data_IF_948036293794
#
_entry.id   IF_948036293794
#
_cell.length_a   1.000
_cell.length_b   1.000
_cell.length_c   1.000
_cell.angle_alpha   90.00
_cell.angle_beta   90.00
_cell.angle_gamma   90.00
#
_symmetry.space_group_name_H-M   'P 1'
#
loop_
_entity.id
_entity.type
_entity.pdbx_description
1 polymer ?
#
# COMPACT_ATOMS: atom_id res chain seq x y z
N UNK A 1 -18.72 50.75 -62.55
CA UNK A 1 -17.34 50.59 -62.27
C UNK A 1 -17.71 50.19 -61.02
N UNK A 2 -17.34 48.56 -61.05
CA UNK A 2 -16.27 47.77 -61.08
C UNK A 2 -15.58 48.21 -59.71
N UNK A 3 -15.33 46.88 -58.84
CA UNK A 3 -14.41 46.34 -58.24
C UNK A 3 -14.32 46.66 -56.85
N UNK A 4 -14.26 46.38 -55.46
CA UNK A 4 -13.30 45.00 -55.02
C UNK A 4 -14.08 44.71 -53.78
N UNK A 5 -13.99 43.06 -54.14
CA UNK A 5 -14.20 42.28 -52.90
C UNK A 5 -13.75 42.23 -51.67
N UNK A 6 -13.67 42.22 -50.80
CA UNK A 6 -13.50 41.67 -49.87
C UNK A 6 -13.90 40.50 -49.10
N UNK A 7 -13.03 39.17 -48.82
CA UNK A 7 -13.80 38.15 -48.51
C UNK A 7 -13.23 38.31 -46.77
N UNK A 8 -14.47 38.10 -45.86
CA UNK A 8 -14.28 38.27 -44.91
C UNK A 8 -14.15 36.65 -44.02
N UNK A 9 -13.08 35.72 -44.63
CA UNK A 9 -13.22 34.77 -43.84
C UNK A 9 -12.77 34.69 -42.16
N UNK A 10 -13.43 35.06 -41.62
CA UNK A 10 -13.10 34.97 -39.99
C UNK A 10 -12.86 33.40 -39.80
N UNK A 11 -12.02 32.52 -40.07
CA UNK A 11 -11.69 31.79 -38.77
C UNK A 11 -11.80 30.92 -38.01
N UNK A 12 -12.85 30.08 -37.94
CA UNK A 12 -12.83 29.18 -36.67
C UNK A 12 -11.50 28.69 -36.10
N UNK A 13 -12.08 30.03 -34.53
CA UNK A 13 -10.74 29.37 -33.62
C UNK A 13 -11.38 28.25 -32.86
N UNK A 14 -11.61 27.07 -33.07
CA UNK A 14 -11.56 26.16 -32.32
C UNK A 14 -10.81 25.47 -31.21
N UNK A 15 -10.85 26.59 -30.40
CA UNK A 15 -9.50 25.90 -28.83
C UNK A 15 -10.16 24.95 -28.04
N UNK A 16 -10.07 23.89 -29.48
CA UNK A 16 -10.12 22.60 -28.60
C UNK A 16 -9.01 22.26 -27.43
N UNK A 17 -9.61 23.07 -25.73
CA UNK A 17 -8.72 22.38 -25.38
C UNK A 17 -8.63 20.97 -24.65
N UNK A 18 -7.86 20.72 -25.64
CA UNK A 18 -7.02 18.96 -24.93
C UNK A 18 -6.84 19.47 -23.18
N UNK A 19 -7.73 19.50 -22.98
CA UNK A 19 -7.43 18.92 -21.47
C UNK A 19 -7.20 17.66 -21.32
N UNK A 20 -5.51 17.62 -21.57
CA UNK A 20 -4.80 16.20 -20.99
C UNK A 20 -5.11 16.34 -19.71
N UNK A 21 -6.68 15.53 -19.19
CA UNK A 21 -6.68 15.47 -18.18
C UNK A 21 -5.66 14.02 -17.72
N UNK A 22 -4.85 14.16 -16.61
CA UNK A 22 -3.94 12.62 -16.65
C UNK A 22 -4.81 11.71 -15.83
N UNK A 23 -5.11 10.84 -16.32
CA UNK A 23 -6.13 10.00 -15.77
C UNK A 23 -5.68 9.36 -14.48
N UNK A 24 -5.76 9.35 -13.46
CA UNK A 24 -5.32 9.01 -11.84
C UNK A 24 -5.94 7.59 -12.01
N UNK A 25 -5.12 6.83 -11.71
CA UNK A 25 -5.51 5.45 -11.75
C UNK A 25 -5.93 5.03 -10.41
N UNK A 26 -6.67 4.20 -10.11
CA UNK A 26 -6.95 3.47 -8.42
C UNK A 26 -6.47 2.99 -7.53
N UNK A 27 -6.09 3.09 -6.41
CA UNK A 27 -4.90 2.37 -5.80
C UNK A 27 -5.29 0.60 -6.04
N UNK A 28 -4.32 0.09 -5.82
CA UNK A 28 -4.37 -1.23 -6.04
C UNK A 28 -4.52 -2.18 -4.78
N UNK A 29 -5.06 -2.93 -4.71
CA UNK A 29 -5.76 -3.80 -3.31
C UNK A 29 -4.46 -4.69 -2.95
N UNK A 30 -3.34 -4.69 -3.47
CA UNK A 30 -2.36 -5.57 -3.62
C UNK A 30 -0.46 -5.48 -4.22
N UNK A 31 -0.10 -6.45 -4.54
CA UNK A 31 0.64 -6.26 -5.35
C UNK A 31 0.75 -7.88 -6.35
N UNK A 32 0.97 -7.41 -7.41
CA UNK A 32 0.94 -8.10 -8.68
C UNK A 32 -0.40 -9.08 -9.02
N UNK A 33 -0.16 -10.61 -8.18
CA UNK A 33 -1.34 -11.03 -7.82
C UNK A 33 -2.06 -11.09 -7.01
N UNK A 34 -1.08 -11.25 -5.94
CA UNK A 34 -1.82 -10.71 -4.19
C UNK A 34 -2.32 -9.81 -3.89
N UNK A 35 -3.54 -10.17 -3.28
CA UNK A 35 -4.63 -9.22 -2.94
C UNK A 35 -4.71 -8.64 -1.21
N UNK A 36 -5.27 -7.85 -0.67
CA UNK A 36 -5.82 -7.83 0.82
C UNK A 36 -6.86 -8.55 0.45
N UNK A 37 -7.47 -9.50 1.85
CA UNK A 37 -8.32 -9.98 1.76
C UNK A 37 -8.00 -12.07 1.31
N UNK A 38 -7.07 -11.79 0.89
CA UNK A 38 -6.54 -13.30 0.07
C UNK A 38 -6.69 -14.58 1.76
N UNK A 39 -6.93 -16.02 1.58
CA UNK A 39 -6.25 -16.54 2.33
C UNK A 39 -5.03 -17.29 2.23
N UNK A 40 -4.52 -17.12 3.33
CA UNK A 40 -3.34 -18.18 3.55
C UNK A 40 -2.68 -18.99 2.52
N UNK A 41 -3.39 -19.43 2.28
CA UNK A 41 -3.26 -21.25 1.42
C UNK A 41 -3.12 -20.60 -0.14
N UNK A 42 -4.30 -19.68 -0.10
CA UNK A 42 -4.09 -18.57 -1.66
C UNK A 42 -2.88 -17.77 -1.22
N UNK A 43 -2.30 -17.14 -0.58
CA UNK A 43 -1.06 -16.42 -1.15
C UNK A 43 0.02 -17.36 -1.18
N UNK A 44 0.36 -18.25 -0.28
CA UNK A 44 1.61 -19.26 -0.57
C UNK A 44 1.46 -20.30 -1.64
N UNK A 45 0.34 -20.37 -2.73
CA UNK A 45 0.21 -20.71 -4.05
C UNK A 45 0.83 -19.60 -4.92
N UNK A 46 0.35 -18.22 -4.59
CA UNK A 46 0.28 -17.05 -5.48
C UNK A 46 1.97 -17.06 -5.60
N UNK A 47 2.73 -17.02 -3.90
CA UNK A 47 4.11 -16.96 -3.45
C UNK A 47 4.92 -18.12 -4.47
N UNK A 48 4.61 -19.18 -4.08
CA UNK A 48 5.18 -20.11 -5.36
C UNK A 48 4.96 -20.25 -6.39
N UNK A 49 4.07 -19.67 -7.42
CA UNK A 49 3.98 -19.16 -8.46
C UNK A 49 5.19 -18.51 -9.13
N UNK A 50 4.92 -17.32 -8.50
CA UNK A 50 6.17 -15.78 -8.77
C UNK A 50 7.47 -15.66 -8.63
N UNK A 51 8.10 -16.01 -9.76
CA UNK A 51 9.39 -16.06 -9.88
C UNK A 51 9.98 -14.63 -9.29
N UNK A 52 9.64 -13.69 -8.24
CA UNK A 52 10.05 -12.45 -8.07
C UNK A 52 10.52 -12.68 -6.38
N UNK A 53 9.48 -13.78 -5.81
CA UNK A 53 9.71 -14.07 -4.62
C UNK A 53 10.55 -15.37 -4.31
N UNK A 54 11.33 -15.81 -3.65
CA UNK A 54 11.81 -17.09 -2.69
C UNK A 54 11.43 -17.63 -2.55
N UNK A 55 10.11 -18.15 -2.15
CA UNK A 55 9.32 -18.59 -1.14
C UNK A 55 9.54 -19.96 -1.01
N UNK A 56 9.93 -20.89 0.40
CA UNK A 56 10.49 -21.76 0.63
C UNK A 56 9.70 -22.72 1.79
N UNK A 57 7.94 -22.63 1.08
CA UNK A 57 6.84 -23.37 1.93
C UNK A 57 6.51 -22.92 3.11
N UNK A 58 6.36 -23.67 4.02
CA UNK A 58 6.42 -23.41 5.42
C UNK A 58 7.27 -22.72 6.79
N UNK A 59 7.98 -23.22 5.74
CA UNK A 59 9.84 -22.53 6.47
C UNK A 59 9.56 -20.64 6.51
N UNK A 60 8.89 -20.05 6.05
CA UNK A 60 8.88 -18.64 6.11
C UNK A 60 7.45 -18.22 6.21
N UNK A 61 6.60 -19.03 6.93
CA UNK A 61 5.46 -19.11 7.94
C UNK A 61 5.84 -19.11 9.75
N UNK A 62 5.19 -17.98 10.09
CA UNK A 62 5.50 -18.17 11.59
C UNK A 62 3.76 -17.32 12.06
N UNK A 63 3.24 -18.23 13.57
CA UNK A 63 2.79 -17.99 14.19
C UNK A 63 3.21 -16.54 15.26
N UNK A 64 2.62 -15.85 15.68
CA UNK A 64 2.66 -14.54 16.40
C UNK A 64 1.69 -15.10 17.48
N UNK A 65 2.63 -14.40 19.02
CA UNK A 65 2.06 -14.61 19.72
C UNK A 65 0.21 -14.38 20.78
N UNK A 66 -0.20 -13.88 19.14
CA UNK A 66 -1.50 -13.63 19.18
C UNK A 66 -2.44 -14.67 18.15
N UNK A 67 -2.66 -16.00 18.69
CA UNK A 67 -2.79 -17.25 17.89
C UNK A 67 -3.75 -17.07 16.73
N UNK A 68 -4.15 -15.72 16.53
CA UNK A 68 -4.97 -15.66 15.02
C UNK A 68 -4.18 -14.65 13.85
N UNK A 69 -2.90 -14.14 14.51
CA UNK A 69 -2.04 -13.67 13.58
C UNK A 69 -0.75 -14.56 13.09
N UNK A 70 -0.65 -14.31 11.67
CA UNK A 70 0.47 -15.04 10.85
C UNK A 70 1.08 -13.88 10.28
N UNK A 71 2.61 -14.48 9.71
CA UNK A 71 3.58 -13.99 9.13
C UNK A 71 4.11 -14.81 8.29
N UNK A 72 4.24 -14.19 6.36
CA UNK A 72 5.18 -14.97 5.99
C UNK A 72 5.90 -13.84 5.53
N UNK A 73 7.19 -14.28 5.98
CA UNK A 73 8.02 -13.71 5.45
C UNK A 73 9.22 -14.44 4.34
N UNK A 74 9.29 -13.95 3.15
CA UNK A 74 10.39 -13.88 1.94
C UNK A 74 11.18 -13.21 1.08
N UNK A 75 12.34 -13.83 0.82
CA UNK A 75 13.36 -13.18 0.43
C UNK A 75 12.69 -12.79 -1.10
N UNK A 76 13.42 -11.71 -1.73
CA UNK A 76 12.99 -11.17 -2.85
C UNK A 76 13.88 -11.39 -4.21
N UNK A 77 13.90 -11.09 -5.23
CA UNK A 77 14.70 -11.11 -6.23
C UNK A 77 14.30 -9.83 -6.95
N UNK A 78 15.23 -9.39 -8.04
CA UNK A 78 15.80 -8.28 -8.67
C UNK A 78 15.93 -7.10 -7.83
N UNK A 79 14.70 -6.28 -7.55
CA UNK A 79 14.55 -5.19 -6.67
C UNK A 79 13.80 -5.13 -5.54
N UNK A 80 13.42 -6.43 -4.93
CA UNK A 80 12.94 -6.55 -3.70
C UNK A 80 13.76 -7.47 -2.94
N UNK A 81 14.15 -6.59 -1.54
CA UNK A 81 15.48 -7.45 -0.96
C UNK A 81 14.36 -8.58 -0.38
N UNK A 82 13.21 -8.09 0.58
CA UNK A 82 12.32 -9.05 1.48
C UNK A 82 11.20 -8.39 1.34
N UNK A 83 9.97 -9.73 1.37
CA UNK A 83 8.50 -9.19 1.65
C UNK A 83 7.83 -9.25 2.76
N UNK A 84 6.91 -8.94 3.49
CA UNK A 84 5.99 -9.34 4.32
C UNK A 84 4.52 -9.23 4.45
N UNK A 85 3.96 -10.57 4.62
CA UNK A 85 2.46 -10.59 4.63
C UNK A 85 2.12 -11.39 5.45
N UNK A 86 1.17 -10.16 5.96
CA UNK A 86 0.33 -10.45 7.72
C UNK A 86 -0.66 -10.65 7.34
N UNK A 87 -1.08 -12.04 8.03
CA UNK A 87 -2.90 -12.62 8.28
C UNK A 87 -3.13 -12.37 9.74
N UNK A 88 -4.46 -12.00 9.65
CA UNK A 88 -5.20 -11.91 10.42
C UNK A 88 -6.58 -12.77 10.76
N UNK A 89 -6.88 -13.95 11.51
CA UNK A 89 -7.78 -15.03 11.14
C UNK A 89 -7.90 -15.30 9.62
N UNK A 90 -6.88 -16.07 9.55
CA UNK A 90 -6.57 -16.34 8.24
C UNK A 90 -6.48 -15.32 6.50
N UNK A 91 -6.44 -14.20 7.20
CA UNK A 91 -7.01 -13.44 5.78
C UNK A 91 -5.47 -12.24 5.69
N UNK A 92 -5.37 -11.74 4.71
CA UNK A 92 -4.63 -11.30 4.46
C UNK A 92 -4.69 -9.68 4.76
N UNK A 93 -4.16 -8.96 5.90
CA UNK A 93 -4.43 -7.21 5.79
C UNK A 93 -3.30 -6.63 5.64
N UNK A 94 -2.05 -6.87 5.79
CA UNK A 94 -1.20 -6.47 5.04
C UNK A 94 -0.28 -6.56 4.68
N UNK A 95 0.69 -5.83 3.73
CA UNK A 95 1.62 -6.61 2.30
C UNK A 95 2.70 -5.67 2.72
N UNK A 96 3.96 -5.66 3.19
CA UNK A 96 5.36 -4.74 2.74
C UNK A 96 5.84 -5.37 2.07
N UNK A 97 6.40 -4.56 0.82
CA UNK A 97 7.46 -4.77 0.19
C UNK A 97 9.17 -3.93 0.24
N UNK A 98 10.08 -4.72 1.08
CA UNK A 98 11.10 -3.69 0.98
C UNK A 98 11.65 -3.66 -0.18
N UNK A 99 11.84 -2.71 -0.73
CA UNK A 99 13.04 -2.61 -2.15
C UNK A 99 14.66 -2.47 -1.59
N UNK A 100 15.39 -2.88 -2.60
CA UNK A 100 16.65 -2.86 -3.15
C UNK A 100 17.40 -1.44 -2.74
N UNK A 101 17.97 -0.94 -1.38
CA UNK A 101 18.19 0.42 -1.65
C UNK A 101 19.63 0.54 -2.33
N UNK A 102 20.21 -0.07 -2.89
CA UNK A 102 21.13 -0.23 -3.70
C UNK A 102 20.82 0.31 -5.10
N UNK A 103 19.62 -0.31 -5.55
CA UNK A 103 19.20 -0.25 -6.79
C UNK A 103 18.08 0.55 -7.17
N UNK A 104 17.47 1.47 -6.43
CA UNK A 104 16.38 2.27 -6.49
C UNK A 104 16.69 3.02 -5.27
N UNK A 105 16.00 4.31 -5.83
CA UNK A 105 16.07 5.17 -4.28
C UNK A 105 14.12 5.50 -4.34
N UNK A 106 14.22 6.39 -3.29
CA UNK A 106 12.79 6.85 -2.30
C UNK A 106 12.26 7.78 -4.13
N UNK A 107 13.23 8.33 -3.89
CA UNK A 107 12.60 9.67 -4.60
C UNK A 107 12.09 9.36 -6.41
N UNK A 108 12.69 8.11 -6.89
CA UNK A 108 12.31 7.93 -8.16
C UNK A 108 10.96 6.79 -7.81
N UNK A 109 10.63 6.41 -6.61
CA UNK A 109 9.17 5.71 -6.05
C UNK A 109 8.31 6.71 -6.01
N UNK A 110 8.35 7.79 -5.01
CA UNK A 110 7.67 8.73 -4.84
C UNK A 110 7.26 9.68 -5.87
N UNK A 111 7.99 9.99 -7.12
CA UNK A 111 7.24 10.33 -8.26
C UNK A 111 6.60 9.96 -9.31
N UNK A 112 7.27 7.72 -9.55
CA UNK A 112 5.88 6.99 -10.17
C UNK A 112 4.99 6.97 -9.83
N UNK A 113 5.18 7.02 -8.25
CA UNK A 113 3.48 6.78 -7.48
C UNK A 113 3.03 7.73 -7.59
N UNK A 114 3.79 8.90 -7.20
CA UNK A 114 2.26 10.16 -7.01
C UNK A 114 1.99 10.94 -9.00
N UNK A 115 2.74 10.43 -9.99
CA UNK A 115 2.44 10.29 -11.38
C UNK A 115 1.54 9.56 -11.46
N UNK A 116 1.12 8.47 -10.85
CA UNK A 116 0.18 7.33 -11.30
C UNK A 116 -1.31 7.60 -10.41
N UNK A 117 -0.87 7.83 -9.28
CA UNK A 117 -2.24 7.83 -8.08
C UNK A 117 -2.54 8.90 -8.00
N UNK A 118 -1.83 10.24 -8.27
CA UNK A 118 -1.48 12.12 -7.94
C UNK A 118 -1.40 11.80 -6.39
N UNK A 119 -1.52 13.13 -5.85
CA UNK A 119 -1.24 13.70 -4.81
C UNK A 119 -1.52 12.66 -4.41
N UNK A 120 -0.42 12.54 -2.94
CA UNK A 120 -0.76 11.54 -1.47
C UNK A 120 -1.77 12.50 -0.43
N UNK A 121 -2.66 11.67 0.23
CA UNK A 121 -3.54 12.48 1.32
C UNK A 121 -1.82 12.81 2.86
N UNK A 122 -1.02 12.07 2.66
CA UNK A 122 -0.28 12.46 3.43
C UNK A 122 1.18 12.80 3.48
N UNK A 123 2.05 13.34 3.65
CA UNK A 123 3.55 13.52 3.65
C UNK A 123 4.34 13.43 4.70
N UNK A 124 4.87 12.93 5.26
CA UNK A 124 5.76 13.46 6.23
C UNK A 124 7.33 13.16 6.08
N UNK A 125 8.31 13.28 6.65
CA UNK A 125 9.79 12.75 6.81
C UNK A 125 10.08 11.01 6.35
N UNK A 126 9.21 11.01 7.06
CA UNK A 126 9.05 9.30 7.21
C UNK A 126 8.63 8.23 6.43
N UNK A 127 7.29 8.78 5.87
CA UNK A 127 6.61 8.40 5.17
C UNK A 127 5.69 9.00 4.49
N UNK A 128 5.33 8.65 2.99
CA UNK A 128 4.14 9.10 2.20
C UNK A 128 2.92 8.20 1.95
N UNK A 129 1.74 8.35 2.18
CA UNK A 129 0.41 7.58 2.11
C UNK A 129 -0.40 7.92 0.99
N UNK A 130 -0.75 7.28 0.36
CA UNK A 130 -1.94 6.99 -0.77
C UNK A 130 -3.36 6.30 -0.20
N UNK A 131 -4.35 7.01 0.18
CA UNK A 131 -5.64 6.06 0.67
C UNK A 131 -7.02 6.42 -0.19
N UNK A 132 -8.02 4.91 -0.18
CA UNK A 132 -9.19 4.87 -0.30
C UNK A 132 -10.06 4.70 0.94
N UNK A 133 -11.18 4.76 1.22
CA UNK A 133 -12.08 4.26 2.06
C UNK A 133 -11.61 2.67 2.49
N UNK A 134 -11.22 2.07 2.08
CA UNK A 134 -10.89 0.54 1.52
C UNK A 134 -9.24 0.01 2.47
N UNK A 135 -8.56 1.34 1.81
CA UNK A 135 -6.74 0.83 1.64
C UNK A 135 -6.30 2.04 2.07
N UNK A 136 -4.84 1.95 2.27
CA UNK A 136 -3.57 2.57 2.71
C UNK A 136 -2.74 2.30 1.80
N UNK A 137 -2.08 2.45 1.13
CA UNK A 137 -0.67 2.58 0.75
C UNK A 137 0.39 3.77 0.84
N UNK A 138 1.34 3.00 1.70
CA UNK A 138 2.10 3.76 1.98
C UNK A 138 3.92 3.31 1.38
N UNK A 139 4.32 4.63 1.21
CA UNK A 139 5.80 4.84 0.84
C UNK A 139 6.87 5.29 1.75
N UNK A 140 7.14 4.29 2.66
CA UNK A 140 8.22 4.72 3.87
C UNK A 140 9.53 4.58 3.86
N UNK A 141 9.97 5.45 4.63
CA UNK A 141 11.75 5.14 4.70
C UNK A 141 12.22 4.16 5.46
N UNK A 142 13.27 3.41 5.22
CA UNK A 142 14.22 3.82 4.06
C UNK A 142 13.61 3.48 2.56
N UNK A 143 13.10 2.58 2.52
CA UNK A 143 12.78 2.18 0.70
C UNK A 143 11.45 0.95 0.75
N UNK A 144 10.58 0.99 1.78
CA UNK A 144 9.50 0.17 1.92
C UNK A 144 7.83 0.42 1.03
N UNK A 145 7.27 0.08 0.41
CA UNK A 145 6.19 -0.07 -0.18
C UNK A 145 4.90 -0.63 0.53
N UNK A 146 4.46 -0.27 1.36
CA UNK A 146 3.00 -0.96 2.29
C UNK A 146 1.79 -0.64 1.69
N UNK A 147 0.83 -2.00 1.62
CA UNK A 147 -0.47 -2.12 1.29
C UNK A 147 -1.31 -2.86 2.80
N UNK A 148 -2.23 -1.76 3.23
CA UNK A 148 -2.72 -1.91 4.23
C UNK A 148 -4.55 -1.66 4.47
N UNK A 149 -4.97 -3.04 4.35
CA UNK A 149 -6.41 -2.60 4.85
C UNK A 149 -7.10 -1.88 6.45
N UNK A 150 -7.55 -0.96 6.02
CA UNK A 150 -7.99 0.10 6.69
C UNK A 150 -8.62 -0.61 7.90
N UNK A 151 -10.00 -1.22 7.11
CA UNK A 151 -11.13 -1.82 8.14
C UNK A 151 -9.96 -2.78 9.53
N UNK A 152 -9.80 -3.83 8.58
CA UNK A 152 -9.09 -4.50 9.78
C UNK A 152 -7.61 -3.57 10.73
N UNK A 153 -6.75 -3.05 10.17
CA UNK A 153 -5.94 -2.53 11.03
C UNK A 153 -6.97 -1.10 12.22
N UNK A 154 -7.80 -0.33 11.78
CA UNK A 154 -8.31 0.49 12.81
C UNK A 154 -8.95 -0.89 13.93
N UNK A 155 -9.29 -1.87 13.73
CA UNK A 155 -9.95 -2.50 14.53
C UNK A 155 -9.20 -3.17 14.95
N UNK A 156 -7.88 -3.42 14.78
CA UNK A 156 -6.83 -4.06 15.54
C UNK A 156 -6.31 -3.05 16.13
N UNK A 157 -6.26 -1.42 16.39
CA UNK A 157 -5.83 -0.29 16.85
C UNK A 157 -7.12 -0.52 18.50
N UNK A 158 -8.28 -0.49 17.78
CA UNK A 158 -9.14 0.12 19.01
C UNK A 158 -9.27 -1.24 19.94
N UNK A 159 -9.12 -2.87 19.17
CA UNK A 159 -8.81 -3.51 20.22
C UNK A 159 -7.01 -3.32 21.23
N UNK A 160 -6.35 -3.05 20.74
CA UNK A 160 -4.84 -2.73 20.93
C UNK A 160 -4.92 -1.48 22.19
N UNK A 161 -5.82 -0.71 22.36
CA UNK A 161 -6.06 0.78 23.68
C UNK A 161 -7.54 -0.14 24.42
N UNK A 162 -7.99 -0.83 24.04
CA UNK A 162 -8.86 -1.60 25.27
C UNK A 162 -8.35 -2.63 26.19
N UNK A 163 -6.99 -2.89 25.29
CA UNK A 163 -6.22 -4.16 26.27
C UNK A 163 -5.46 -3.22 26.79
N UNK A 164 -4.82 -2.30 26.65
CA UNK A 164 -3.82 -1.50 27.46
C UNK A 164 -4.59 -0.75 28.57
N UNK A 165 -6.13 -0.45 28.28
CA UNK A 165 -6.83 0.13 29.06
C UNK A 165 -6.86 -1.50 30.65
N UNK A 166 -7.06 -2.07 30.23
CA UNK A 166 -7.76 -3.01 30.99
C UNK A 166 -6.19 -3.61 32.09
N UNK A 167 -4.88 -3.45 30.89
CA UNK A 167 -3.81 -3.80 31.73
C UNK A 167 -3.73 -2.86 32.35
N UNK A 168 -4.27 -1.63 32.42
CA UNK A 168 -3.60 -0.24 33.53
C UNK A 168 -4.74 -0.53 34.84
N UNK A 169 -5.92 -0.98 35.08
CA UNK A 169 -7.10 -1.33 35.94
C UNK A 169 -6.49 -2.35 36.34
N UNK A 170 -5.70 -3.43 35.56
CA UNK A 170 -5.81 -4.69 36.29
C UNK A 170 -3.90 -4.52 37.51
N UNK A 171 -3.14 -3.65 36.80
CA UNK A 171 -1.94 -3.07 37.71
C UNK A 171 -2.41 -2.14 38.52
N UNK A 172 -2.95 -1.49 38.80
CA UNK A 172 -3.68 -0.25 39.88
C UNK A 172 -4.26 -1.52 41.18
N UNK A 173 -5.21 -2.05 40.50
CA UNK A 173 -5.52 -2.74 41.47
C UNK A 173 -4.99 -4.17 42.17
N UNK A 174 -3.91 -4.61 41.60
CA UNK A 174 -2.65 -5.10 42.15
C UNK A 174 -1.75 -4.63 42.94
N UNK A 175 -1.35 -3.38 42.40
CA UNK A 175 -0.82 -2.35 43.54
C UNK A 175 -1.68 -1.98 44.40
N UNK A 176 -3.31 -1.33 44.67
CA UNK A 176 -4.08 -1.65 46.18
C UNK A 176 -4.17 -2.51 47.34
N UNK A 177 -3.85 -4.14 46.36
CA UNK A 177 -3.39 -5.37 47.37
C UNK A 177 -2.21 -5.31 48.31
N UNK A 178 -1.76 -4.18 48.36
CA UNK A 178 -0.54 -4.16 49.22
C UNK A 178 -0.71 -3.23 50.38
#
# INVERSE_FOLDING_TARGET
MRNKKYAFVCLLFSFSLLFFGQSISELPSGYRTIRLGMDLESVKQELAADSLFNYRGERDVSLLPDQERQLIEVEGHSFIQKAWFQFIDGKLYAITLQMDETKLDYGSFFKTLSEKYGKPQHLSPEQTSWENEVLRMSLERPLSLKYLDLKVYNALLDKSRVDAAAFEITRELFLESF
#
